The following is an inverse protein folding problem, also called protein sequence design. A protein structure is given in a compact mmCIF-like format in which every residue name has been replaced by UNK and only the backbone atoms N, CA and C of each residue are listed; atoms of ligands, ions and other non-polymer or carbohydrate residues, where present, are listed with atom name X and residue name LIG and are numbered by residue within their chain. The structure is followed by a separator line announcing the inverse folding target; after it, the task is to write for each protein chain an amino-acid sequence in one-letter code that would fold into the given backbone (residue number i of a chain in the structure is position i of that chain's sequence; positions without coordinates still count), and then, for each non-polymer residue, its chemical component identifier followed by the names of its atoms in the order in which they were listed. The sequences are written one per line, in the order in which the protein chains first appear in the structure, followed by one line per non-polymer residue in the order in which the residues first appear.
data_IF_927542363168
#
_entry.id   IF_927542363168
#
_cell.length_a   1.000
_cell.length_b   1.000
_cell.length_c   1.000
_cell.angle_alpha   90.00
_cell.angle_beta   90.00
_cell.angle_gamma   90.00
#
_symmetry.space_group_name_H-M   'P 1'
#
loop_
_entity.id
_entity.type
_entity.pdbx_description
1 polymer ?
#
# COMPACT_ATOMS: atom_id res chain seq x y z
N UNK A 1 5.48 7.33 12.35
CA UNK A 1 5.61 5.90 12.48
C UNK A 1 5.70 5.70 13.74
N UNK A 2 5.54 4.43 13.75
CA UNK A 2 5.42 3.62 14.82
C UNK A 2 7.09 2.94 15.27
N UNK A 3 7.52 2.91 16.41
CA UNK A 3 9.06 2.08 17.17
C UNK A 3 9.30 0.85 16.10
N UNK A 4 8.18 -0.14 16.02
CA UNK A 4 8.18 -1.32 15.40
C UNK A 4 8.61 -0.90 14.08
N UNK A 5 7.90 -0.04 13.11
CA UNK A 5 7.85 0.03 11.28
C UNK A 5 9.28 0.55 11.57
N UNK A 6 9.69 1.70 12.02
CA UNK A 6 11.32 1.87 12.32
C UNK A 6 12.01 0.79 12.41
N UNK A 7 12.01 0.32 13.67
CA UNK A 7 13.16 -0.88 13.74
C UNK A 7 13.08 -1.99 12.11
N UNK A 8 11.54 -2.46 11.73
CA UNK A 8 11.80 -3.41 10.53
C UNK A 8 12.00 -2.52 9.27
N UNK A 9 12.28 -1.62 9.08
CA UNK A 9 12.66 -0.39 7.92
C UNK A 9 14.03 -0.73 8.03
N UNK A 10 15.03 -0.18 9.35
CA UNK A 10 16.48 0.02 9.39
C UNK A 10 16.72 -1.98 8.92
N UNK A 11 16.12 -2.94 9.20
CA UNK A 11 16.62 -4.10 8.90
C UNK A 11 16.69 -4.16 7.71
N UNK A 12 15.53 -3.93 6.81
CA UNK A 12 15.31 -3.55 5.66
C UNK A 12 16.28 -2.93 5.02
N UNK A 13 17.18 -2.08 4.97
CA UNK A 13 17.48 -1.21 4.37
C UNK A 13 19.02 -2.08 4.71
N UNK A 14 19.34 -2.89 5.63
CA UNK A 14 20.76 -3.21 6.06
C UNK A 14 20.72 -4.56 5.36
N UNK A 15 19.34 -5.39 5.44
CA UNK A 15 20.10 -6.58 4.22
C UNK A 15 19.47 -6.23 3.11
N UNK A 16 18.82 -5.42 2.41
CA UNK A 16 18.62 -5.20 0.93
C UNK A 16 18.70 -3.73 0.81
N UNK A 17 19.89 -3.20 0.58
CA UNK A 17 19.98 -1.59 0.54
C UNK A 17 19.67 -0.93 -0.73
N UNK A 18 20.05 -1.77 -1.86
CA UNK A 18 19.66 -1.49 -3.23
C UNK A 18 17.64 -1.90 -3.45
N UNK A 19 16.96 -2.04 -2.95
CA UNK A 19 15.73 -2.72 -2.44
C UNK A 19 14.39 -1.37 -2.16
N UNK A 20 15.07 -0.56 -0.88
CA UNK A 20 14.64 0.33 -0.25
C UNK A 20 14.56 1.39 -0.67
N UNK A 21 13.26 2.05 -1.22
CA UNK A 21 13.39 3.55 -2.32
C UNK A 21 12.49 4.24 -0.99
N UNK A 22 12.93 5.71 -1.46
CA UNK A 22 12.34 6.84 -0.86
C UNK A 22 11.15 7.42 -1.94
N UNK A 23 9.69 7.16 -1.85
CA UNK A 23 9.14 7.43 -3.42
C UNK A 23 8.37 8.65 -3.09
N UNK A 24 9.01 10.21 -3.15
CA UNK A 24 8.18 11.45 -3.01
C UNK A 24 7.01 11.83 -4.12
N UNK A 25 6.90 11.07 -5.47
CA UNK A 25 5.94 11.43 -6.38
C UNK A 25 5.67 10.45 -6.39
N UNK A 26 3.84 9.81 -7.15
CA UNK A 26 3.18 8.29 -7.77
C UNK A 26 4.12 8.36 -9.47
N UNK A 27 4.62 9.27 -9.87
CA UNK A 27 5.37 9.18 -10.67
C UNK A 27 6.78 8.38 -10.64
N UNK A 28 7.61 8.42 -9.78
CA UNK A 28 8.86 7.46 -9.48
C UNK A 28 8.67 6.42 -9.15
N UNK A 29 7.20 5.87 -8.96
CA UNK A 29 7.11 4.55 -9.03
C UNK A 29 6.76 3.99 -10.44
N UNK A 30 7.56 2.45 -10.50
CA UNK A 30 7.09 2.00 -11.82
C UNK A 30 6.93 0.40 -11.50
N UNK A 31 6.14 -0.31 -11.81
CA UNK A 31 5.65 -1.60 -12.19
C UNK A 31 6.18 -2.04 -13.47
N UNK A 32 6.72 -3.38 -13.51
CA UNK A 32 7.09 -4.01 -14.70
C UNK A 32 5.10 -4.72 -14.75
N UNK A 33 5.31 -5.67 -15.91
CA UNK A 33 4.27 -6.74 -16.16
C UNK A 33 4.77 -7.93 -15.63
N UNK A 34 4.16 -8.58 -14.68
CA UNK A 34 4.34 -9.84 -13.86
C UNK A 34 4.79 -9.56 -12.14
N UNK A 35 5.08 -8.17 -12.10
CA UNK A 35 5.41 -8.01 -10.97
C UNK A 35 4.33 -8.34 -10.17
N UNK A 36 4.85 -8.98 -8.66
CA UNK A 36 3.39 -8.55 -7.76
C UNK A 36 3.80 -7.73 -6.57
N UNK A 37 2.37 -7.19 -6.29
CA UNK A 37 2.83 -6.00 -5.50
C UNK A 37 2.09 -6.50 -4.29
N UNK A 38 2.75 -6.41 -2.88
CA UNK A 38 2.04 -6.34 -2.10
C UNK A 38 1.81 -4.91 -1.22
N UNK A 39 0.57 -4.81 -1.11
CA UNK A 39 -0.01 -3.47 -0.29
C UNK A 39 0.10 -3.38 1.31
N UNK A 40 1.24 -2.67 2.07
CA UNK A 40 0.98 -2.35 3.36
C UNK A 40 0.82 -1.11 3.28
N UNK A 41 0.31 -0.69 2.76
CA UNK A 41 0.24 0.77 2.68
C UNK A 41 -0.52 1.45 4.33
N UNK A 42 -1.83 1.25 4.30
CA UNK A 42 -2.42 1.37 5.14
C UNK A 42 -3.44 -0.11 5.91
N UNK A 43 -3.55 -0.34 7.08
CA UNK A 43 -4.60 -1.31 7.82
C UNK A 43 -5.91 -0.43 8.21
N UNK A 44 -6.24 -1.50 9.07
CA UNK A 44 -8.19 -1.57 9.77
C UNK A 44 -7.53 -0.01 10.80
N UNK A 45 -6.21 0.71 10.87
CA UNK A 45 -6.51 1.56 11.35
C UNK A 45 -6.62 2.77 10.06
N UNK A 46 -6.83 2.86 9.53
CA UNK A 46 -7.44 4.00 9.05
C UNK A 46 -8.57 4.80 9.46
N UNK A 47 -8.51 5.79 9.48
CA UNK A 47 -9.60 6.25 9.97
C UNK A 47 -10.58 7.79 8.77
N UNK A 48 -10.01 7.90 8.03
CA UNK A 48 -9.96 8.74 7.19
C UNK A 48 -9.78 8.47 5.17
N UNK A 49 -10.48 9.01 4.71
CA UNK A 49 -10.58 8.76 3.04
C UNK A 49 -9.46 9.25 2.60
N UNK A 50 -8.36 7.83 1.59
CA UNK A 50 -7.18 8.11 1.09
C UNK A 50 -7.37 9.52 0.00
N UNK A 51 -6.44 10.49 0.10
CA UNK A 51 -6.50 11.64 -0.84
C UNK A 51 -4.49 12.18 -1.18
N UNK A 52 -4.65 12.97 -1.99
CA UNK A 52 -3.66 13.51 -2.61
C UNK A 52 -2.24 11.99 -3.17
N UNK A 53 -0.98 12.04 -2.59
CA UNK A 53 -0.13 10.91 -3.46
C UNK A 53 -0.49 9.73 -3.15
N UNK A 54 -1.52 9.20 -1.71
CA UNK A 54 -1.52 7.89 -1.74
C UNK A 54 -2.89 7.32 -2.50
N UNK A 55 -4.35 8.25 -2.53
CA UNK A 55 -4.50 7.99 -3.71
C UNK A 55 -4.54 7.67 -4.88
N UNK A 56 -3.17 8.07 -5.68
CA UNK A 56 -2.70 8.25 -6.63
C UNK A 56 -1.96 7.01 -6.96
N UNK A 57 -1.17 6.98 -5.73
CA UNK A 57 -0.71 5.34 -6.05
C UNK A 57 -1.00 4.35 -5.80
N UNK A 58 -2.50 4.22 -5.16
CA UNK A 58 -3.36 3.35 -5.41
C UNK A 58 -3.96 3.21 -6.77
N UNK A 59 -4.67 4.32 -7.15
CA UNK A 59 -5.31 4.11 -8.61
C UNK A 59 -4.17 3.24 -9.65
N UNK A 60 -2.56 4.01 -9.40
CA UNK A 60 -1.53 3.21 -10.36
C UNK A 60 -1.44 1.70 -9.82
N UNK A 61 -1.39 1.22 -8.77
CA UNK A 61 -1.14 -0.53 -8.09
C UNK A 61 -2.72 -1.11 -9.27
N UNK A 62 -4.11 -0.44 -8.94
CA UNK A 62 -5.16 -0.93 -9.62
C UNK A 62 -4.92 -0.85 -11.48
N UNK A 63 -4.58 -0.05 -11.40
CA UNK A 63 -4.53 0.05 -13.28
C UNK A 63 -3.04 -0.30 -13.67
N UNK A 64 -2.05 -1.32 -12.75
CA UNK A 64 -0.94 -2.20 -13.45
C UNK A 64 -0.81 -3.56 -13.87
N UNK A 65 -2.53 -3.94 -13.79
CA UNK A 65 -2.55 -5.34 -14.33
C UNK A 65 -2.00 -6.58 -13.63
N UNK A 66 -0.94 -6.38 -12.42
CA UNK A 66 -0.34 -6.91 -11.75
C UNK A 66 -1.06 -7.86 -10.64
N UNK A 67 -0.58 -8.64 -10.14
CA UNK A 67 -1.30 -9.49 -9.14
C UNK A 67 -1.43 -8.70 -7.77
N UNK A 68 -1.93 -8.37 -6.88
CA UNK A 68 -1.73 -7.51 -5.34
C UNK A 68 -2.35 -8.49 -4.61
N UNK A 69 -1.70 -8.34 -3.67
CA UNK A 69 -2.15 -8.73 -2.42
C UNK A 69 -1.96 -7.89 -1.29
N UNK A 70 -2.51 -7.47 0.08
CA UNK A 70 -3.06 -6.80 0.23
C UNK A 70 -2.66 -7.72 2.27
N UNK A 71 -1.94 -7.41 2.87
CA UNK A 71 -1.84 -6.99 4.24
C UNK A 71 -2.80 -6.56 5.20
N UNK A 72 -3.56 -7.03 6.41
CA UNK A 72 -4.85 -6.58 7.35
C UNK A 72 -5.95 -6.24 6.57
N UNK A 73 -6.14 -5.35 5.31
CA UNK A 73 -7.17 -4.76 5.01
C UNK A 73 -6.60 -4.69 3.86
N UNK A 74 -7.09 -4.31 2.36
CA UNK A 74 -7.19 -3.72 1.14
C UNK A 74 -6.97 -1.99 1.60
N UNK A 75 -5.85 -1.58 1.33
CA UNK A 75 -5.50 -0.26 1.68
C UNK A 75 -6.46 1.25 1.41
N UNK A 76 -7.09 2.10 1.97
CA UNK A 76 -7.81 2.62 1.35
C UNK A 76 -9.83 2.17 1.87
N UNK A 77 -9.78 0.77 2.20
CA UNK A 77 -10.90 0.74 2.78
C UNK A 77 -10.96 1.00 4.19
N UNK A 78 -12.40 0.96 4.94
CA UNK A 78 -12.39 1.34 6.04
C UNK A 78 -12.81 -0.25 6.81
N UNK A 79 -12.86 -0.48 7.97
CA UNK A 79 -13.04 -1.74 8.90
C UNK A 79 -14.28 -1.86 9.14
N UNK A 80 -14.94 -1.07 9.03
CA UNK A 80 -16.41 -1.19 9.93
C UNK A 80 -17.62 -1.07 8.97
N UNK A 81 -17.27 0.40 8.44
CA UNK A 81 -18.35 0.46 7.41
C UNK A 81 -18.01 1.68 6.28
N UNK A 82 -18.31 1.64 5.12
CA UNK A 82 -17.55 1.65 3.59
C UNK A 82 -18.61 2.73 2.69
N UNK A 83 -20.23 2.85 3.17
CA UNK A 83 -21.04 3.61 3.13
C UNK A 83 -20.86 4.82 2.61
N UNK A 84 -19.84 5.93 3.07
CA UNK A 84 -19.24 6.87 2.46
C UNK A 84 -18.11 7.13 2.12
N UNK A 85 -17.60 5.92 1.82
CA UNK A 85 -15.92 5.67 1.79
C UNK A 85 -15.62 6.02 -0.24
N UNK A 86 -15.64 7.10 -0.17
CA UNK A 86 -14.93 7.95 -1.34
C UNK A 86 -13.59 8.02 -1.92
N UNK A 87 -12.69 7.15 -0.92
CA UNK A 87 -11.17 7.25 -1.71
C UNK A 87 -11.11 6.29 -2.37
N UNK A 88 -9.56 6.19 -3.18
CA UNK A 88 -8.98 5.17 -3.69
C UNK A 88 -9.12 4.18 -2.98
N UNK A 89 -9.02 2.48 -2.85
CA UNK A 89 -9.51 1.51 -1.95
C UNK A 89 -8.43 0.49 -3.35
N UNK A 90 -7.56 -0.17 -2.62
CA UNK A 90 -6.63 -1.85 -3.39
C UNK A 90 -7.78 -2.27 -4.07
N UNK A 91 -7.85 -2.42 -5.34
CA UNK A 91 -8.62 -3.93 -5.45
C UNK A 91 -7.51 -5.33 -5.41
N UNK A 92 -7.25 -6.01 -4.37
CA UNK A 92 -6.54 -7.28 -4.22
C UNK A 92 -6.90 -8.05 -4.97
N UNK A 93 -6.08 -9.35 -4.90
CA UNK A 93 -6.32 -10.37 -5.71
C UNK A 93 -6.71 -11.34 -4.50
N UNK A 94 -5.87 -10.95 -3.34
CA UNK A 94 -5.56 -12.10 -2.23
C UNK A 94 -5.31 -11.07 -0.93
N UNK A 95 -5.87 -11.13 0.20
CA UNK A 95 -5.89 -10.27 1.43
C UNK A 95 -5.35 -11.29 2.46
N UNK A 96 -4.48 -11.22 3.16
CA UNK A 96 -4.02 -11.65 4.34
C UNK A 96 -4.08 -10.28 5.66
N UNK A 97 -5.98 -11.10 6.23
CA UNK A 97 -6.06 -10.50 7.44
C UNK A 97 -5.24 -11.66 8.43
N UNK A 98 -4.68 -10.73 9.69
CA UNK A 98 -4.60 -10.72 11.28
C UNK A 98 -5.17 -11.04 12.15
#
# INVERSE_FOLDING_TARGET
MSDDCEINLNRLKDKYLDSVFDIKKTSDLEFKENDIIIDAIFGSGLKRETGGEFADVIKKINQSGNIVLSVDIPSGLFGEDNTDNNGAIVNACITYAL
#
